data_IF_751354460304
#
_entry.id   IF_751354460304
#
_cell.length_a   1.000
_cell.length_b   1.000
_cell.length_c   1.000
_cell.angle_alpha   90.00
_cell.angle_beta   90.00
_cell.angle_gamma   90.00
#
_symmetry.space_group_name_H-M   'P 1'
#
loop_
_entity.id
_entity.type
_entity.pdbx_description
1 polymer ?
#
# COMPACT_ATOMS: atom_id res chain seq x y z
N UNK A 1 -3.57 -21.53 12.31
CA UNK A 1 -5.07 -21.69 11.61
C UNK A 1 -4.72 -22.29 10.50
N UNK A 2 -3.89 -22.64 9.83
CA UNK A 2 -3.85 -23.55 8.48
C UNK A 2 -3.84 -24.94 9.60
N UNK A 3 -2.80 -25.47 10.17
CA UNK A 3 -2.93 -26.61 10.82
C UNK A 3 -4.00 -26.89 11.70
N UNK A 4 -4.87 -25.86 12.21
CA UNK A 4 -6.49 -26.57 12.63
C UNK A 4 -7.52 -26.62 11.67
N UNK A 5 -6.93 -25.92 10.63
CA UNK A 5 -8.14 -26.44 9.81
C UNK A 5 -7.83 -27.73 8.81
N UNK A 6 -6.80 -28.59 9.14
CA UNK A 6 -6.54 -29.36 8.36
C UNK A 6 -7.04 -30.50 9.22
N UNK A 7 -6.76 -30.32 11.07
CA UNK A 7 -6.81 -31.07 11.52
C UNK A 7 -8.42 -31.42 12.12
N UNK A 8 -9.17 -30.12 12.73
CA UNK A 8 -10.12 -29.73 13.58
C UNK A 8 -11.32 -29.67 12.52
N UNK A 9 -11.48 -29.02 11.37
CA UNK A 9 -12.23 -28.51 10.28
C UNK A 9 -12.66 -27.50 10.86
N UNK A 10 -12.39 -26.76 12.25
CA UNK A 10 -13.23 -25.68 12.44
C UNK A 10 -11.97 -24.53 12.79
N UNK A 11 -12.19 -23.49 12.65
CA UNK A 11 -10.81 -22.35 13.37
C UNK A 11 -11.25 -21.36 14.26
N UNK A 12 -10.45 -21.03 15.31
CA UNK A 12 -11.06 -20.55 16.41
C UNK A 12 -10.49 -19.09 15.75
N UNK A 13 -11.65 -18.15 16.34
CA UNK A 13 -11.77 -16.92 15.96
C UNK A 13 -10.83 -16.08 16.89
N UNK A 14 -10.27 -16.18 18.16
CA UNK A 14 -9.29 -15.21 19.17
C UNK A 14 -7.58 -15.54 17.92
N UNK A 15 -7.39 -16.40 17.53
CA UNK A 15 -6.71 -17.10 16.88
C UNK A 15 -6.10 -16.10 15.83
N UNK A 16 -7.76 -15.70 15.45
CA UNK A 16 -7.75 -14.95 14.09
C UNK A 16 -7.51 -13.23 14.73
N UNK A 17 -8.39 -13.30 15.99
CA UNK A 17 -7.77 -11.11 16.14
C UNK A 17 -6.73 -11.78 16.09
N UNK A 18 -6.05 -12.22 16.97
CA UNK A 18 -4.37 -11.91 17.65
C UNK A 18 -3.31 -11.87 16.27
N UNK A 19 -3.88 -12.64 15.22
CA UNK A 19 -3.12 -12.69 14.00
C UNK A 19 -3.18 -11.71 13.17
N UNK A 20 -4.70 -10.79 13.18
CA UNK A 20 -4.54 -9.55 12.20
C UNK A 20 -4.43 -8.25 13.28
N UNK A 21 -4.18 -8.34 14.47
CA UNK A 21 -3.43 -7.56 15.70
C UNK A 21 -2.69 -7.27 15.86
N UNK A 22 -1.43 -8.48 15.71
CA UNK A 22 0.31 -8.07 15.75
C UNK A 22 0.50 -7.66 14.75
N UNK A 23 -0.14 -8.68 13.07
CA UNK A 23 0.60 -7.77 11.95
C UNK A 23 -0.14 -6.47 11.34
N UNK A 24 -0.98 -5.89 11.77
CA UNK A 24 -1.36 -4.33 11.29
C UNK A 24 -0.78 -4.06 12.41
N UNK A 25 -0.75 -3.92 13.88
CA UNK A 25 -0.08 -2.91 14.60
C UNK A 25 1.05 -2.90 14.34
N UNK A 26 1.74 -4.17 13.93
CA UNK A 26 3.48 -4.05 13.61
C UNK A 26 3.58 -3.09 12.38
N UNK A 27 2.82 -3.17 11.18
CA UNK A 27 2.07 -2.42 10.27
C UNK A 27 2.31 -0.81 10.45
N UNK A 28 1.88 -0.47 11.27
CA UNK A 28 1.05 0.72 11.64
C UNK A 28 2.35 1.24 12.37
N UNK A 29 2.82 0.93 13.26
CA UNK A 29 3.78 1.02 13.54
C UNK A 29 5.45 1.78 12.69
N UNK A 30 5.50 0.24 11.49
CA UNK A 30 6.46 0.67 10.56
C UNK A 30 6.11 2.16 9.73
N UNK A 31 5.13 1.76 9.31
CA UNK A 31 4.89 2.99 8.66
C UNK A 31 4.40 4.45 8.90
N UNK A 32 4.09 4.37 10.42
CA UNK A 32 4.36 5.80 11.67
C UNK A 32 5.83 5.82 11.64
N UNK A 33 6.94 5.27 11.99
CA UNK A 33 8.11 4.95 11.92
C UNK A 33 8.92 6.16 10.76
N UNK A 34 8.32 5.43 9.67
CA UNK A 34 8.93 5.93 8.40
C UNK A 34 8.48 7.23 7.99
N UNK A 35 7.18 7.16 8.18
CA UNK A 35 6.33 8.97 8.34
C UNK A 35 7.36 9.97 9.02
N UNK A 36 7.78 9.33 10.47
CA UNK A 36 8.36 10.27 11.22
C UNK A 36 9.96 10.52 10.86
N UNK A 37 10.89 9.89 10.06
CA UNK A 37 11.85 9.59 9.38
C UNK A 37 11.94 10.73 8.51
N UNK A 38 11.24 10.86 7.61
CA UNK A 38 11.01 11.74 6.35
C UNK A 38 10.58 12.65 7.01
N UNK A 39 9.68 13.25 7.77
CA UNK A 39 9.09 14.47 7.95
C UNK A 39 10.32 15.16 8.94
N UNK A 40 11.15 13.86 9.93
CA UNK A 40 12.73 14.69 10.38
C UNK A 40 13.53 14.91 9.62
N UNK A 41 13.63 14.70 8.13
CA UNK A 41 14.63 14.50 7.32
C UNK A 41 14.39 16.13 6.86
N UNK A 42 13.05 15.97 6.15
CA UNK A 42 12.39 17.26 5.70
C UNK A 42 12.20 18.60 6.70
N UNK A 43 12.66 18.42 7.94
CA UNK A 43 13.16 19.59 8.73
C UNK A 43 14.76 19.93 8.89
N UNK A 44 15.50 18.64 8.45
CA UNK A 44 16.84 19.07 8.85
C UNK A 44 17.89 18.98 7.35
N UNK A 45 17.09 18.67 6.25
CA UNK A 45 18.13 18.76 5.02
C UNK A 45 17.24 19.00 4.18
N UNK A 46 16.74 20.68 4.11
CA UNK A 46 16.27 21.35 2.94
C UNK A 46 14.62 21.84 2.35
N UNK A 47 14.04 21.51 3.41
CA UNK A 47 12.29 21.66 2.97
C UNK A 47 11.83 21.92 1.45
N UNK A 48 12.48 20.30 1.27
CA UNK A 48 11.95 19.43 0.19
C UNK A 48 10.79 19.32 -0.09
N UNK A 49 9.62 19.85 -0.77
CA UNK A 49 7.90 19.24 -0.81
C UNK A 49 7.87 17.80 -0.94
N UNK A 50 8.79 17.19 -1.24
CA UNK A 50 9.02 16.03 -2.23
C UNK A 50 9.28 14.76 -0.91
N UNK A 51 10.03 15.04 -0.52
CA UNK A 51 10.16 14.39 1.20
C UNK A 51 8.87 15.01 2.25
N UNK A 52 8.46 15.92 2.11
CA UNK A 52 7.65 16.55 3.02
C UNK A 52 5.95 15.39 2.24
N UNK A 53 6.00 15.35 1.41
CA UNK A 53 4.82 14.68 0.68
C UNK A 53 4.88 13.23 1.03
N UNK A 54 5.97 12.30 0.60
CA UNK A 54 5.68 10.94 1.32
C UNK A 54 5.78 11.13 3.25
N UNK A 55 6.65 12.07 3.75
CA UNK A 55 6.18 11.79 4.88
C UNK A 55 4.85 11.64 5.39
N UNK A 56 3.87 12.72 5.05
CA UNK A 56 2.26 12.66 4.62
C UNK A 56 1.89 11.47 4.58
N UNK A 57 2.27 10.87 3.44
CA UNK A 57 1.54 9.78 2.83
C UNK A 57 1.82 9.03 3.68
N UNK A 58 2.76 8.65 4.02
CA UNK A 58 3.77 7.29 5.12
C UNK A 58 2.16 7.54 6.71
N UNK A 59 2.66 8.72 6.34
CA UNK A 59 1.01 9.13 8.07
C UNK A 59 -0.13 8.69 8.11
N UNK A 60 -0.63 8.77 6.47
CA UNK A 60 -2.12 8.92 6.28
C UNK A 60 -2.36 7.26 6.14
N UNK A 61 -1.36 6.50 5.28
CA UNK A 61 -1.31 5.29 5.36
C UNK A 61 -0.98 4.30 6.94
N UNK A 62 -0.40 4.68 7.61
CA UNK A 62 -0.24 4.61 8.48
C UNK A 62 -1.98 4.33 9.68
N UNK A 63 -2.10 5.76 9.42
CA UNK A 63 -3.82 6.00 9.88
C UNK A 63 -4.79 5.01 9.49
N UNK A 64 -4.36 4.83 7.99
CA UNK A 64 -5.37 3.47 7.33
C UNK A 64 -5.49 2.55 7.84
N UNK A 65 -4.44 2.01 8.23
CA UNK A 65 -4.01 0.62 8.55
C UNK A 65 -4.36 0.71 9.87
N UNK A 66 -4.55 1.53 10.96
CA UNK A 66 -4.94 1.88 12.07
C UNK A 66 -6.90 1.55 11.86
N UNK A 67 -7.07 2.34 11.48
CA UNK A 67 -8.59 2.37 11.01
C UNK A 67 -8.69 0.92 10.56
N UNK A 68 -8.30 -0.20 9.55
CA UNK A 68 -8.91 -1.00 9.42
C UNK A 68 -8.98 -1.86 10.66
N UNK A 69 -7.40 -1.55 10.99
CA UNK A 69 -7.58 -3.09 12.37
C UNK A 69 -8.27 -2.61 12.96
N UNK A 70 -9.09 -1.37 13.67
CA UNK A 70 -9.85 -1.14 14.55
C UNK A 70 -10.99 -1.86 14.19
N UNK A 71 -11.69 -1.52 12.91
CA UNK A 71 -12.77 -2.10 12.21
C UNK A 71 -13.11 -3.47 12.42
N UNK A 72 -11.93 -4.02 11.31
CA UNK A 72 -11.79 -5.48 11.17
C UNK A 72 -12.00 -6.13 12.83
N UNK A 73 -11.45 -5.80 13.35
CA UNK A 73 -11.48 -6.57 14.53
C UNK A 73 -12.84 -6.35 15.53
N UNK A 74 -13.21 -5.48 15.91
CA UNK A 74 -15.13 -4.67 16.17
C UNK A 74 -15.94 -5.58 15.54
N UNK A 75 -15.76 -5.93 13.71
CA UNK A 75 -16.53 -7.09 13.39
C UNK A 75 -16.11 -8.07 13.84
N UNK A 76 -15.00 -8.72 13.92
CA UNK A 76 -14.97 -10.24 14.02
C UNK A 76 -15.30 -10.41 15.88
N UNK A 77 -14.98 -9.44 16.11
CA UNK A 77 -15.43 -9.83 17.56
C UNK A 77 -16.99 -10.13 18.08
N UNK A 78 -17.81 -9.46 16.93
CA UNK A 78 -19.18 -9.94 16.71
C UNK A 78 -19.16 -11.26 16.57
N UNK A 79 -18.45 -12.28 15.59
CA UNK A 79 -18.98 -13.39 15.46
C UNK A 79 -18.57 -14.65 16.53
N UNK A 80 -19.17 -15.85 16.33
CA UNK A 80 -19.44 -16.76 17.43
C UNK A 80 -18.06 -17.15 17.31
N UNK A 81 -17.11 -17.73 18.57
CA UNK A 81 -15.99 -17.95 19.21
C UNK A 81 -15.57 -18.95 18.18
N UNK A 82 -15.77 -19.79 17.37
CA UNK A 82 -15.55 -20.94 16.12
C UNK A 82 -16.36 -20.86 15.38
N UNK A 83 -15.85 -20.47 14.18
CA UNK A 83 -16.19 -20.81 12.78
C UNK A 83 -15.80 -22.20 11.74
N UNK A 84 -16.79 -23.12 12.02
CA UNK A 84 -16.60 -24.15 11.14
C UNK A 84 -17.10 -24.59 9.53
N UNK A 85 -17.01 -25.53 8.73
CA UNK A 85 -18.11 -25.87 7.69
C UNK A 85 -19.02 -25.98 7.31
N UNK A 86 -19.91 -25.91 8.85
CA UNK A 86 -21.43 -26.21 8.64
C UNK A 86 -22.35 -24.88 8.68
N UNK A 87 -21.13 -24.22 9.40
CA UNK A 87 -21.80 -22.58 9.70
C UNK A 87 -21.69 -21.64 8.81
N UNK A 88 -20.79 -21.75 7.72
CA UNK A 88 -20.08 -21.13 6.40
C UNK A 88 -20.69 -21.10 5.22
N UNK A 89 -22.36 -21.83 5.61
CA UNK A 89 -22.77 -21.76 4.22
C UNK A 89 -23.60 -20.34 4.11
N UNK A 90 -23.12 -19.54 3.09
CA UNK A 90 -23.69 -18.66 2.25
C UNK A 90 -25.25 -18.46 2.79
N UNK A 91 -25.90 -18.31 4.17
CA UNK A 91 -26.57 -17.90 4.20
C UNK A 91 -27.52 -17.01 3.37
N UNK A 92 -27.44 -16.92 2.65
CA UNK A 92 -28.81 -15.42 1.61
C UNK A 92 -29.70 -16.01 1.97
N UNK A 93 -29.86 -15.21 3.60
CA UNK A 93 -31.22 -15.15 3.58
C UNK A 93 -32.13 -14.55 3.00
N UNK A 94 -32.57 -14.83 1.31
CA UNK A 94 -34.16 -13.96 0.76
C UNK A 94 -34.79 -14.00 1.54
N UNK A 95 -34.48 -13.31 3.33
CA UNK A 95 -35.61 -12.74 3.86
C UNK A 95 -35.49 -11.08 3.10
N UNK A 96 -36.11 -10.62 1.92
CA UNK A 96 -36.56 -9.82 2.14
C UNK A 96 -37.78 -8.84 3.32
N UNK A 97 -37.88 -8.76 3.77
CA UNK A 97 -37.99 -7.49 4.37
C UNK A 97 -37.35 -7.01 5.63
N UNK A 98 -36.69 -5.89 5.78
CA UNK A 98 -36.51 -4.46 6.96
C UNK A 98 -35.07 -5.06 8.03
N UNK A 99 -34.45 -4.29 7.69
CA UNK A 99 -33.44 -3.56 8.47
C UNK A 99 -33.22 -2.52 8.14
N UNK A 100 -33.73 -1.65 6.83
CA UNK A 100 -33.50 -0.51 6.50
C UNK A 100 -32.56 0.86 7.14
N UNK A 101 -32.25 0.24 8.37
CA UNK A 101 -31.85 1.34 9.60
C UNK A 101 -30.52 1.05 9.81
N UNK A 102 -29.78 -0.15 9.45
CA UNK A 102 -28.42 -0.93 9.90
C UNK A 102 -27.76 -0.92 8.58
N UNK A 103 -28.46 -0.59 7.36
CA UNK A 103 -27.59 -0.78 5.83
C UNK A 103 -26.61 0.63 5.84
N UNK A 104 -27.28 1.79 6.49
CA UNK A 104 -26.78 3.60 6.13
C UNK A 104 -25.49 3.11 7.60
N UNK A 105 -25.48 2.74 7.77
CA UNK A 105 -24.36 2.77 9.60
C UNK A 105 -23.14 1.96 8.81
N UNK A 106 -23.32 0.68 8.00
CA UNK A 106 -22.52 -0.48 7.57
C UNK A 106 -21.66 0.27 5.93
N UNK A 107 -22.60 1.05 5.38
CA UNK A 107 -21.37 1.83 4.51
C UNK A 107 -20.94 2.92 4.97
N UNK A 108 -21.17 4.19 6.20
CA UNK A 108 -20.51 5.33 6.72
C UNK A 108 -19.59 4.37 7.14
N UNK A 109 -19.52 3.42 7.75
CA UNK A 109 -18.33 2.71 8.37
C UNK A 109 -17.13 1.98 7.32
N UNK A 110 -17.73 1.45 6.29
CA UNK A 110 -17.15 1.09 4.86
C UNK A 110 -16.51 2.32 4.32
N UNK A 111 -16.95 3.63 4.42
CA UNK A 111 -16.37 4.86 4.11
C UNK A 111 -15.39 5.29 4.42
N UNK A 112 -15.61 5.41 6.04
CA UNK A 112 -14.48 5.69 6.92
C UNK A 112 -13.35 4.81 7.10
N UNK A 113 -13.38 3.78 6.95
CA UNK A 113 -12.44 2.69 6.60
C UNK A 113 -11.63 2.25 5.28
N UNK A 114 -11.68 2.80 4.52
CA UNK A 114 -11.33 2.73 3.41
C UNK A 114 -10.66 4.03 2.54
N UNK A 115 -11.27 5.34 3.06
CA UNK A 115 -10.97 6.67 2.70
C UNK A 115 -9.31 7.21 3.34
N UNK A 116 -9.00 6.94 4.26
CA UNK A 116 -7.45 7.35 4.61
C UNK A 116 -7.25 6.42 3.28
N UNK A 117 -6.95 5.18 3.21
CA UNK A 117 -6.28 4.32 2.24
C UNK A 117 -6.50 5.03 1.26
N UNK A 118 -7.67 5.20 0.60
CA UNK A 118 -7.76 6.07 -1.23
C UNK A 118 -7.06 7.41 -0.97
N UNK A 119 -7.02 8.32 -0.24
CA UNK A 119 -6.04 9.06 0.41
C UNK A 119 -4.43 9.04 0.10
N UNK A 120 -4.17 8.05 0.96
CA UNK A 120 -2.83 7.77 0.76
C UNK A 120 -2.54 7.74 -0.04
N UNK A 121 -3.00 6.51 -0.96
CA UNK A 121 -2.73 5.95 -2.30
C UNK A 121 -2.48 7.15 -3.26
N UNK A 122 -3.50 8.37 -3.49
CA UNK A 122 -3.42 9.30 -4.55
C UNK A 122 -2.45 10.42 -4.38
N UNK A 123 -1.89 10.41 -2.67
CA UNK A 123 -1.17 11.72 -2.03
C UNK A 123 0.72 11.01 -2.31
N UNK A 124 0.49 9.43 -2.33
CA UNK A 124 1.50 8.47 -2.65
C UNK A 124 1.78 8.68 -4.02
N UNK A 125 0.49 8.37 -5.30
CA UNK A 125 1.14 8.81 -6.25
C UNK A 125 1.37 10.01 -6.95
N UNK A 126 0.80 10.98 -6.37
CA UNK A 126 1.80 12.58 -6.62
C UNK A 126 3.08 12.96 -5.79
N UNK A 127 3.26 12.05 -4.78
CA UNK A 127 4.72 11.96 -4.71
C UNK A 127 5.25 11.20 -5.58
N UNK A 128 5.24 9.95 -6.06
CA UNK A 128 5.92 9.28 -6.86
C UNK A 128 6.26 10.01 -8.36
N UNK A 129 5.07 10.35 -8.59
CA UNK A 129 5.12 11.34 -9.45
C UNK A 129 5.95 12.26 -9.72
N UNK A 130 6.26 13.09 -8.31
CA UNK A 130 7.27 14.21 -8.05
C UNK A 130 8.73 13.74 -8.14
N UNK A 131 9.21 12.71 -7.47
CA UNK A 131 10.26 12.62 -7.50
C UNK A 131 11.03 11.62 -8.65
N UNK A 132 9.57 10.68 -9.30
CA UNK A 132 10.18 10.88 -10.77
C UNK A 132 10.21 11.29 -12.02
N UNK A 133 9.82 12.96 -11.78
CA UNK A 133 9.59 14.29 -12.94
C UNK A 133 10.87 14.18 -13.34
N UNK A 134 12.22 13.97 -12.70
CA UNK A 134 13.65 14.42 -12.41
C UNK A 134 14.28 13.37 -13.60
N UNK A 135 13.83 11.59 -13.08
CA UNK A 135 13.85 11.03 -14.30
C UNK A 135 13.35 10.86 -15.43
N UNK A 136 12.17 11.70 -15.88
CA UNK A 136 11.29 11.32 -16.73
C UNK A 136 12.00 12.53 -18.13
N UNK A 137 12.91 12.63 -18.08
CA UNK A 137 14.34 13.36 -18.77
C UNK A 137 15.00 12.19 -19.77
N UNK A 138 15.15 11.22 -18.50
CA UNK A 138 16.03 9.88 -19.06
C UNK A 138 15.42 9.01 -19.60
N UNK A 139 13.75 8.83 -19.48
CA UNK A 139 13.23 7.53 -20.10
C UNK A 139 11.87 7.86 -21.00
N UNK A 140 12.15 9.19 -21.24
CA UNK A 140 11.40 9.96 -22.22
C UNK A 140 9.98 10.13 -21.79
N UNK A 141 9.49 11.93 -21.91
CA UNK A 141 8.24 12.30 -21.85
C UNK A 141 7.25 11.64 -21.39
N UNK A 142 7.11 11.02 -22.75
CA UNK A 142 5.45 10.34 -23.31
C UNK A 142 5.24 8.89 -22.30
N UNK A 143 6.50 8.42 -22.70
CA UNK A 143 6.59 7.05 -21.88
C UNK A 143 6.44 7.07 -20.62
N UNK A 144 6.93 7.96 -20.16
CA UNK A 144 6.99 8.52 -18.34
C UNK A 144 5.39 8.78 -17.97
N UNK A 145 4.66 9.59 -18.84
CA UNK A 145 3.65 10.19 -18.33
C UNK A 145 2.26 8.64 -18.55
N UNK A 146 2.43 8.12 -19.79
CA UNK A 146 1.65 7.14 -19.73
C UNK A 146 1.71 5.99 -18.59
N UNK A 147 3.00 5.50 -18.40
CA UNK A 147 3.11 4.76 -17.14
C UNK A 147 2.39 5.10 -15.72
N UNK A 148 2.78 6.64 -15.88
CA UNK A 148 2.18 7.31 -14.11
C UNK A 148 0.78 7.51 -14.04
N UNK A 149 0.05 7.76 -15.75
CA UNK A 149 -1.18 7.64 -16.01
C UNK A 149 -1.77 5.93 -15.61
N UNK A 150 -1.14 5.18 -16.06
CA UNK A 150 -2.08 4.01 -15.59
C UNK A 150 -2.72 3.42 -14.43
N UNK A 151 -2.07 3.64 -13.50
CA UNK A 151 -3.38 3.45 -12.01
C UNK A 151 -3.92 4.22 -11.59
N UNK A 152 -3.53 5.51 -11.51
CA UNK A 152 -4.28 6.51 -11.82
C UNK A 152 -6.22 5.99 -12.19
N UNK A 153 -5.58 6.11 -13.61
CA UNK A 153 -7.14 5.80 -14.23
C UNK A 153 -7.51 4.34 -13.71
N UNK A 154 -6.97 3.40 -13.13
CA UNK A 154 -7.48 2.42 -12.74
C UNK A 154 -8.21 2.59 -11.69
N UNK A 155 -7.75 3.03 -11.07
CA UNK A 155 -8.08 3.60 -9.45
C UNK A 155 -9.70 4.54 -9.89
N UNK A 156 -9.47 5.89 -10.68
CA UNK A 156 -10.26 6.46 -11.09
C UNK A 156 -11.87 5.87 -11.49
N UNK A 157 -11.44 4.48 -12.78
CA UNK A 157 -12.26 3.97 -12.99
C UNK A 157 -13.27 3.33 -11.69
N UNK A 158 -12.52 2.66 -10.90
CA UNK A 158 -13.00 1.57 -10.08
C UNK A 158 -13.75 2.93 -8.93
N UNK A 159 -13.28 3.70 -9.03
CA UNK A 159 -14.22 4.97 -7.93
C UNK A 159 -15.31 5.45 -8.66
N UNK A 160 -15.35 5.70 -10.11
CA UNK A 160 -16.44 6.04 -10.67
C UNK A 160 -17.63 5.07 -11.30
N UNK A 161 -16.95 4.12 -11.39
CA UNK A 161 -18.17 3.25 -11.42
C UNK A 161 -18.88 2.54 -10.23
N UNK A 162 -18.38 2.97 -8.98
CA UNK A 162 -19.82 2.88 -8.32
C UNK A 162 -20.84 4.16 -8.48
N UNK A 163 -21.55 3.51 -9.01
CA UNK A 163 -22.56 4.34 -8.51
C UNK A 163 -23.63 4.64 -7.03
N UNK A 164 -24.00 5.50 -6.91
CA UNK A 164 -24.66 5.97 -5.62
C UNK A 164 -26.26 5.54 -6.24
N UNK A 165 -26.50 5.04 -7.43
CA UNK A 165 -27.16 4.34 -7.75
C UNK A 165 -27.71 2.78 -7.52
N UNK A 166 -28.61 2.47 -6.94
CA UNK A 166 -28.85 1.19 -5.95
C UNK A 166 -28.73 -0.22 -6.96
N UNK A 167 -28.66 0.11 -7.78
CA UNK A 167 -29.03 -0.85 -8.84
C UNK A 167 -28.10 -2.12 -9.12
N UNK A 168 -27.05 -2.05 -8.43
CA UNK A 168 -26.04 -2.99 -8.30
C UNK A 168 -25.67 -3.74 -6.83
N UNK A 169 -25.55 -5.03 -6.90
CA UNK A 169 -25.04 -5.64 -5.48
C UNK A 169 -24.25 -4.66 -4.89
N UNK A 170 -24.36 -4.58 -3.61
CA UNK A 170 -23.30 -4.29 -3.06
C UNK A 170 -21.49 -5.06 -3.00
N UNK A 171 -22.20 -6.13 -3.48
CA UNK A 171 -20.59 -7.18 -3.42
C UNK A 171 -20.52 -7.09 -4.76
N UNK A 172 -20.91 -6.79 -5.63
CA UNK A 172 -20.38 -6.03 -7.19
C UNK A 172 -18.95 -4.77 -7.20
N UNK A 173 -19.68 -4.03 -6.34
CA UNK A 173 -19.39 -2.70 -6.04
C UNK A 173 -18.24 -2.58 -4.86
N UNK A 174 -18.50 -3.56 -4.27
CA UNK A 174 -17.07 -3.96 -3.37
C UNK A 174 -15.74 -4.59 -4.34
N UNK A 175 -15.79 -5.46 -4.84
CA UNK A 175 -15.31 -6.29 -6.11
C UNK A 175 -14.55 -5.52 -7.01
N UNK A 176 -15.22 -4.24 -7.63
CA UNK A 176 -14.27 -3.64 -8.55
C UNK A 176 -13.72 -2.73 -7.47
N UNK A 177 -14.18 -2.11 -6.82
CA UNK A 177 -12.90 -1.40 -5.79
C UNK A 177 -11.78 -1.81 -5.54
N UNK A 178 -12.23 -3.08 -4.82
CA UNK A 178 -10.97 -4.34 -4.66
C UNK A 178 -9.65 -4.45 -5.42
N UNK A 179 -10.63 -5.10 -6.84
CA UNK A 179 -10.04 -5.19 -8.14
C UNK A 179 -8.81 -4.12 -8.69
N UNK A 180 -9.40 -3.09 -8.68
CA UNK A 180 -8.81 -1.72 -9.18
C UNK A 180 -7.80 -1.14 -8.01
N UNK A 181 -8.33 -1.10 -7.01
CA UNK A 181 -6.92 -1.00 -5.71
C UNK A 181 -6.30 -1.62 -5.91
N UNK A 182 -5.93 -3.10 -6.26
CA UNK A 182 -5.25 -3.94 -6.09
C UNK A 182 -4.59 -3.90 -7.88
N UNK A 183 -5.13 -3.54 -8.95
CA UNK A 183 -4.74 -3.22 -10.32
C UNK A 183 -3.69 -2.19 -9.85
N UNK A 184 -3.93 -0.97 -9.56
CA UNK A 184 -3.27 -0.03 -8.79
C UNK A 184 -1.87 0.18 -8.42
N UNK A 185 -2.06 -0.72 -7.12
CA UNK A 185 -0.63 -1.42 -6.30
C UNK A 185 0.23 -1.93 -7.18
N UNK A 186 -0.18 -2.99 -7.61
CA UNK A 186 0.30 -3.99 -8.33
C UNK A 186 1.09 -3.21 -9.55
N UNK A 187 0.29 -2.52 -10.43
CA UNK A 187 1.02 -1.27 -11.72
C UNK A 187 2.31 -0.22 -10.48
N UNK A 188 1.85 -0.07 -9.67
CA UNK A 188 2.74 1.10 -8.80
C UNK A 188 3.85 -0.27 -8.28
N UNK A 189 4.14 -1.35 -8.06
CA UNK A 189 5.08 -2.30 -7.94
C UNK A 189 6.11 -2.35 -9.22
N UNK A 190 5.47 -2.41 -10.48
CA UNK A 190 5.68 -2.51 -11.41
C UNK A 190 6.61 -1.11 -11.85
N UNK A 191 6.56 -0.25 -11.40
CA UNK A 191 7.31 1.30 -11.72
C UNK A 191 8.52 0.92 -11.00
N UNK A 192 8.47 0.67 -9.57
CA UNK A 192 10.24 0.25 -8.81
C UNK A 192 10.40 -0.74 -10.00
N UNK A 193 10.20 -2.13 -10.57
CA UNK A 193 11.02 -3.21 -11.25
C UNK A 193 11.21 -2.64 -12.41
N UNK A 194 10.15 -1.47 -13.14
CA UNK A 194 11.43 -0.48 -14.26
C UNK A 194 12.47 -0.37 -14.28
N UNK A 195 12.22 1.39 -13.00
CA UNK A 195 13.21 1.68 -12.42
C UNK A 195 14.30 0.63 -12.39
N UNK A 196 14.48 -0.29 -11.31
CA UNK A 196 15.41 -0.77 -11.08
C UNK A 196 16.20 -1.98 -12.06
N UNK A 197 15.34 -2.13 -13.49
CA UNK A 197 16.19 -2.38 -14.73
C UNK A 197 16.65 -1.23 -14.99
N UNK A 198 15.77 -0.47 -15.89
CA UNK A 198 16.65 1.04 -16.02
C UNK A 198 18.23 1.13 -15.62
N UNK A 199 18.11 0.60 -14.54
CA UNK A 199 19.65 1.30 -13.54
C UNK A 199 20.35 -0.38 -14.43
N UNK A 200 20.01 -1.14 -14.42
CA UNK A 200 20.96 -2.15 -14.38
C UNK A 200 21.38 -2.23 -15.75
N UNK A 201 20.80 -1.66 -17.03
CA UNK A 201 20.80 -1.46 -18.16
C UNK A 201 22.14 -0.74 -18.31
N UNK A 202 22.44 0.28 -17.39
CA UNK A 202 23.67 1.46 -18.12
C UNK A 202 24.78 0.72 -17.83
N UNK A 203 25.26 0.92 -19.46
CA UNK A 203 27.12 0.49 -19.79
C UNK A 203 27.86 0.58 -19.13
N UNK A 204 28.09 0.76 -17.85
CA UNK A 204 29.12 1.18 -16.83
C UNK A 204 28.20 0.78 -15.39
N UNK A 205 28.84 -0.63 -15.42
CA UNK A 205 28.01 -1.08 -13.86
C UNK A 205 28.96 -0.71 -12.83
N UNK A 206 28.51 0.54 -11.89
CA UNK A 206 28.89 0.96 -10.86
C UNK A 206 28.48 0.30 -9.70
N UNK A 207 29.16 -0.18 -8.67
CA UNK A 207 28.59 -0.95 -7.60
C UNK A 207 27.25 -0.41 -6.52
N UNK A 208 27.66 1.23 -6.60
CA UNK A 208 26.02 1.79 -6.19
C UNK A 208 24.76 1.91 -7.21
N UNK A 209 24.85 1.63 -8.38
CA UNK A 209 23.60 1.25 -9.00
C UNK A 209 22.95 0.04 -9.03
N UNK A 210 24.02 -1.12 -8.68
CA UNK A 210 23.50 -2.59 -8.77
C UNK A 210 22.57 -2.40 -6.96
N UNK A 211 23.39 -1.62 -5.82
CA UNK A 211 22.90 -1.64 -4.55
C UNK A 211 21.49 -0.73 -4.38
N UNK A 212 21.39 -0.18 -5.17
CA UNK A 212 19.97 0.93 -5.62
C UNK A 212 18.92 0.15 -6.36
N UNK A 213 19.44 -0.42 -7.42
CA UNK A 213 18.22 -1.94 -7.92
C UNK A 213 17.72 -2.51 -7.00
N UNK A 214 18.86 -3.43 -5.97
CA UNK A 214 18.17 -4.04 -5.23
C UNK A 214 17.23 -3.48 -4.17
N UNK A 215 17.43 -2.33 -3.56
CA UNK A 215 16.72 -1.56 -2.88
C UNK A 215 15.37 -1.51 -2.99
N UNK A 216 14.91 -0.79 -4.71
CA UNK A 216 14.48 -1.02 -5.45
C UNK A 216 13.36 -2.10 -5.85
N UNK A 217 13.78 -3.19 -6.00
CA UNK A 217 13.62 -4.47 -6.08
C UNK A 217 12.72 -5.27 -4.67
N UNK A 218 13.21 -4.76 -4.23
CA UNK A 218 13.13 -5.43 -2.55
C UNK A 218 11.63 -4.42 -1.78
N UNK A 219 11.60 -3.42 -2.60
CA UNK A 219 10.47 -2.54 -1.98
C UNK A 219 9.51 -2.62 -3.14
N UNK A 220 9.46 -3.18 -4.09
CA UNK A 220 8.74 -3.59 -5.59
C UNK A 220 7.92 -4.63 -4.80
N UNK A 221 8.68 -5.94 -4.44
CA UNK A 221 7.86 -7.08 -3.92
C UNK A 221 7.16 -6.84 -2.39
N UNK A 222 7.56 -6.04 -1.69
CA UNK A 222 6.83 -5.45 -0.53
C UNK A 222 5.81 -5.06 -0.75
N UNK A 223 5.85 -4.01 -1.79
CA UNK A 223 4.11 -3.35 -2.23
C UNK A 223 3.47 -4.48 -2.78
N UNK A 224 3.94 -5.21 -3.52
CA UNK A 224 3.14 -6.43 -4.17
C UNK A 224 2.46 -7.40 -3.29
N UNK A 225 3.38 -7.31 -1.63
CA UNK A 225 2.70 -8.25 -0.88
C UNK A 225 1.61 -7.38 -0.04
N UNK A 226 1.73 -6.48 0.25
CA UNK A 226 1.25 -5.32 0.87
C UNK A 226 -0.18 -5.34 0.13
N UNK A 227 -0.52 -5.07 -0.74
CA UNK A 227 -1.52 -4.79 -1.55
C UNK A 227 -2.32 -5.77 -1.74
N UNK A 228 -1.79 -7.22 -2.11
CA UNK A 228 -2.24 -8.19 -2.01
C UNK A 228 -3.48 -8.21 -0.39
N UNK A 229 -2.26 -8.38 0.46
CA UNK A 229 -2.85 -8.68 1.90
C UNK A 229 -3.58 -7.66 2.60
N UNK A 230 -3.99 -6.38 2.33
CA UNK A 230 -4.67 -5.36 2.72
C UNK A 230 -5.93 -5.38 1.57
N UNK A 231 -5.98 -5.78 1.10
CA UNK A 231 -7.35 -5.71 -0.19
C UNK A 231 -8.35 -6.95 0.27
N UNK A 232 -7.98 -7.84 0.84
CA UNK A 232 -8.87 -8.97 1.32
C UNK A 232 -9.62 -8.57 2.29
N UNK A 233 -11.57 -8.89 2.21
CA UNK A 233 -12.67 -8.28 2.50
C UNK A 233 -12.71 -9.06 3.84
N UNK A 234 -12.53 -8.42 4.97
CA UNK A 234 -13.13 -8.99 6.69
C UNK A 234 -14.78 -9.31 6.67
N UNK A 235 -15.91 -8.92 5.65
CA UNK A 235 -17.39 -8.68 6.25
C UNK A 235 -17.69 -9.97 6.02
N UNK A 236 -16.69 -11.55 5.14
CA UNK A 236 -17.65 -12.10 5.11
C UNK A 236 -17.10 -13.32 5.64
N UNK A 237 -15.92 -13.35 6.51
CA UNK A 237 -14.97 -14.21 7.38
C UNK A 237 -15.03 -15.83 6.46
N UNK A 238 -14.59 -16.46 5.38
CA UNK A 238 -15.61 -17.49 4.80
C UNK A 238 -14.41 -18.65 5.67
N UNK A 239 -15.48 -19.62 5.55
CA UNK A 239 -14.46 -20.65 5.26
C UNK A 239 -14.32 -21.31 4.34
N UNK A 240 -13.12 -22.16 4.19
CA UNK A 240 -11.81 -21.57 5.28
C UNK A 240 -11.10 -19.93 4.85
N UNK A 241 -10.65 -19.68 5.83
CA UNK A 241 -9.99 -18.15 5.94
C UNK A 241 -8.84 -17.88 5.07
N UNK A 242 -8.98 -18.14 3.98
CA UNK A 242 -8.00 -17.66 2.99
C UNK A 242 -7.40 -15.84 3.14
N UNK A 243 -7.83 -15.37 3.46
CA UNK A 243 -7.83 -13.99 3.82
C UNK A 243 -7.17 -13.71 5.39
N UNK A 244 -7.39 -14.84 5.97
CA UNK A 244 -6.54 -14.46 7.40
C UNK A 244 -5.27 -14.24 7.33
N UNK A 245 -4.69 -15.66 6.50
CA UNK A 245 -3.57 -15.71 5.92
C UNK A 245 -2.58 -14.62 5.47
N UNK A 246 -3.81 -14.30 4.80
CA UNK A 246 -2.94 -13.11 3.86
C UNK A 246 -2.98 -11.96 4.86
N UNK A 247 -3.50 -12.08 5.73
CA UNK A 247 -3.74 -10.84 6.47
C UNK A 247 -2.66 -10.56 7.53
N UNK A 248 -1.97 -11.77 7.91
CA UNK A 248 -0.49 -12.09 8.58
C UNK A 248 0.60 -11.73 7.59
N UNK A 249 0.42 -11.61 6.33
CA UNK A 249 1.70 -10.82 5.94
C UNK A 249 2.05 -9.17 5.91
N UNK A 250 0.73 -8.72 6.41
CA UNK A 250 0.77 -6.94 6.88
C UNK A 250 2.05 -6.37 7.18
N UNK A 251 1.90 -7.29 8.40
CA UNK A 251 3.63 -6.77 8.53
C UNK A 251 4.82 -6.82 8.05
N UNK A 252 5.06 -8.08 7.98
CA UNK A 252 6.29 -8.29 7.16
C UNK A 252 6.12 -7.85 5.47
N UNK A 253 5.14 -7.67 4.61
CA UNK A 253 5.29 -6.51 3.59
C UNK A 253 5.14 -5.29 3.56
N UNK A 254 4.86 -4.46 4.50
CA UNK A 254 5.11 -3.36 5.10
C UNK A 254 6.76 -2.75 5.50
N UNK A 255 7.24 -4.45 6.51
CA UNK A 255 8.77 -4.32 6.37
C UNK A 255 9.54 -3.84 5.41
N UNK A 256 9.52 -5.15 4.67
CA UNK A 256 10.39 -4.95 2.99
C UNK A 256 9.99 -3.59 2.32
N UNK A 257 8.92 -3.19 1.70
CA UNK A 257 8.32 -2.15 1.68
C UNK A 257 9.66 -1.10 2.29
N UNK A 258 8.88 -0.64 3.35
CA UNK A 258 9.86 0.58 3.99
C UNK A 258 11.19 0.09 3.81
N UNK A 259 11.85 -0.90 4.58
CA UNK A 259 13.31 -1.02 4.44
C UNK A 259 13.84 -0.76 2.63
N UNK A 260 13.42 -1.33 1.65
CA UNK A 260 13.58 -0.71 0.34
C UNK A 260 13.47 0.35 0.04
N UNK A 261 12.40 1.03 0.38
CA UNK A 261 12.25 2.05 -0.15
C UNK A 261 13.09 4.13 0.52
N UNK A 262 13.69 3.41 2.09
CA UNK A 262 13.91 4.02 3.30
C UNK A 262 15.60 4.36 2.52
N UNK A 263 16.16 2.71 2.28
CA UNK A 263 17.51 2.78 1.74
C UNK A 263 17.83 3.51 -0.05
N UNK A 264 16.54 3.04 -0.51
CA UNK A 264 16.74 3.62 -2.11
C UNK A 264 16.76 5.37 -1.76
N UNK A 265 16.23 5.68 -0.83
CA UNK A 265 15.95 7.19 -0.85
C UNK A 265 17.40 7.68 -0.27
N UNK A 266 18.12 6.98 0.55
CA UNK A 266 19.25 7.38 1.19
C UNK A 266 20.16 7.83 0.14
N UNK A 267 20.49 6.70 -0.97
CA UNK A 267 21.44 5.95 -1.76
C UNK A 267 21.25 7.31 -3.08
N UNK A 268 19.70 7.77 -3.09
CA UNK A 268 19.61 8.79 -4.29
C UNK A 268 20.19 10.05 -3.61
N UNK A 269 19.50 10.37 -2.39
CA UNK A 269 19.88 11.69 -1.77
C UNK A 269 21.31 11.62 -1.67
N UNK A 270 22.24 10.37 -1.56
CA UNK A 270 24.09 10.62 -1.46
C UNK A 270 24.76 10.95 -3.32
N UNK A 271 23.95 10.06 -4.11
CA UNK A 271 24.33 10.52 -5.50
C UNK A 271 24.01 12.28 -5.85
N UNK A 272 23.01 12.80 -5.30
CA UNK A 272 22.54 14.14 -5.70
C UNK A 272 23.50 14.60 -5.19
N UNK A 273 23.77 14.72 -3.32
CA UNK A 273 24.89 15.72 -2.84
C UNK A 273 26.44 15.64 -3.39
N UNK A 274 26.93 13.96 -3.99
CA UNK A 274 27.72 13.99 -4.76
C UNK A 274 28.07 15.05 -5.99
N UNK A 275 27.41 14.78 -6.64
CA UNK A 275 26.97 15.81 -8.43
C UNK A 275 26.88 17.31 -7.71
N UNK A 276 26.21 17.24 -7.06
CA UNK A 276 26.14 18.71 -6.44
C UNK A 276 27.47 19.11 -5.66
N UNK A 277 28.54 18.53 -5.15
CA UNK A 277 29.85 18.96 -4.72
C UNK A 277 30.97 19.24 -6.18
N UNK A 278 31.05 17.77 -6.75
CA UNK A 278 31.61 18.01 -8.03
C UNK A 278 31.12 19.35 -8.69
N UNK A 279 30.59 19.59 -8.70
CA UNK A 279 29.76 20.84 -9.65
C UNK A 279 30.29 22.32 -9.09
N UNK A 280 30.20 22.31 -7.28
CA UNK A 280 30.45 23.62 -7.38
C UNK A 280 32.15 23.50 -6.67
N UNK A 281 32.81 22.31 -6.82
CA UNK A 281 34.15 21.98 -7.00
C UNK A 281 34.63 22.61 -8.43
N UNK A 282 34.60 22.03 -9.53
CA UNK A 282 34.31 22.64 -10.77
C UNK A 282 34.44 23.92 -11.19
N UNK A 283 33.06 24.53 -10.53
CA UNK A 283 33.07 26.33 -10.71
C UNK A 283 34.18 26.91 -9.73
N UNK A 284 34.27 26.29 -8.54
CA UNK A 284 35.94 27.35 -7.88
C UNK A 284 37.21 26.90 -8.68
N UNK A 285 37.45 25.78 -8.96
CA UNK A 285 38.75 25.77 -10.40
C UNK A 285 38.92 26.89 -11.00
N UNK A 286 37.63 27.14 -11.74
CA UNK A 286 37.56 27.86 -12.97
C UNK A 286 37.48 29.38 -12.80
N UNK A 287 36.97 29.64 -11.39
CA UNK A 287 36.97 30.80 -10.67
C UNK A 287 38.56 31.79 -10.14
N UNK A 288 39.61 30.42 -9.98
CA UNK A 288 40.77 30.68 -9.62
C UNK A 288 41.65 30.92 -10.77
N UNK A 289 41.70 30.62 -12.33
CA UNK A 289 42.46 31.27 -13.16
C UNK A 289 41.93 32.67 -13.97
#
# INVERSE_FOLDING_TARGET
MILQLIFTSHYNVGLLIAAIVISFTLATIIMGLLSYRFLSWYKSSTNNVTVLLYGVTFAVAAMGLGVILVVNTSFILLKPAEIGGSQSGLKINHSSTSDVSQYPKALILYQITYTPSRLAFVLYWIATALLLRDYSRKLGRLKFWTIISLPLVSFLAGSIFVSPDYKHSLLCDALLVLSALTAGGILFAVTFLIMARSMKHTTTPTTHYNTLAYYLTISAFGTVLLVVAVTSPVIYTPYPPFAAAAWSFVGLSSYLYSLGFYFSAISIAQDTKLRQSMRHGHKRIQTTR
#
